data_IF_205472190939
#
_entry.id   IF_205472190939
#
_cell.length_a   1.000
_cell.length_b   1.000
_cell.length_c   1.000
_cell.angle_alpha   90.00
_cell.angle_beta   90.00
_cell.angle_gamma   90.00
#
_symmetry.space_group_name_H-M   'P 1'
#
loop_
_entity.id
_entity.type
_entity.pdbx_description
1 polymer ?
#
# COMPACT_ATOMS: atom_id res chain seq x y z
N UNK A 1 27.25 -9.38 34.52
CA UNK A 1 26.63 -8.48 34.21
C UNK A 1 26.84 -7.37 33.81
N UNK A 2 26.74 -6.74 33.43
CA UNK A 2 26.63 -6.71 31.79
C UNK A 2 27.45 -6.06 30.74
N UNK A 3 27.97 -7.25 29.96
CA UNK A 3 28.97 -6.92 28.29
C UNK A 3 27.95 -7.03 27.42
N UNK A 4 26.73 -7.42 27.18
CA UNK A 4 26.29 -7.61 25.60
C UNK A 4 24.96 -6.22 25.55
N UNK A 5 25.16 -5.17 25.43
CA UNK A 5 24.16 -4.25 25.22
C UNK A 5 25.01 -3.47 24.28
N UNK A 6 26.55 -3.21 23.62
CA UNK A 6 27.15 -2.46 23.17
C UNK A 6 26.95 -2.61 21.37
N UNK A 7 26.68 -4.07 20.59
CA UNK A 7 26.77 -4.23 19.46
C UNK A 7 26.08 -4.05 18.28
N UNK A 8 24.91 -3.54 18.56
CA UNK A 8 23.57 -3.34 17.76
C UNK A 8 23.91 -1.83 16.57
N UNK A 9 24.56 -1.09 17.66
CA UNK A 9 24.04 0.52 16.85
C UNK A 9 24.38 0.24 15.08
N UNK A 10 25.41 0.24 14.71
CA UNK A 10 25.65 0.10 13.51
C UNK A 10 24.62 -0.26 12.39
N UNK A 11 24.09 -1.62 12.96
CA UNK A 11 23.24 -2.21 12.39
C UNK A 11 21.48 -1.31 12.37
N UNK A 12 21.59 -0.54 13.28
CA UNK A 12 19.99 -0.05 13.45
C UNK A 12 19.66 1.24 12.88
N UNK A 13 21.33 1.69 13.15
CA UNK A 13 21.67 3.52 12.47
C UNK A 13 21.43 3.11 10.51
N UNK A 14 21.78 2.17 10.16
CA UNK A 14 21.85 1.69 8.72
C UNK A 14 20.39 1.14 8.31
N UNK A 15 19.86 0.65 9.22
CA UNK A 15 18.31 0.08 8.97
C UNK A 15 17.82 1.32 9.24
N UNK A 16 18.10 2.26 9.77
CA UNK A 16 16.63 3.56 10.35
C UNK A 16 16.90 4.39 9.31
N UNK A 17 18.44 4.66 8.35
CA UNK A 17 19.09 5.37 7.28
C UNK A 17 17.51 5.11 6.14
N UNK A 18 18.08 3.40 5.83
CA UNK A 18 17.37 2.94 4.42
C UNK A 18 15.58 3.15 4.74
N UNK A 19 15.23 2.68 6.27
CA UNK A 19 13.72 3.49 6.04
C UNK A 19 13.08 4.58 6.48
N UNK A 20 14.17 5.44 6.27
CA UNK A 20 13.41 6.92 6.40
C UNK A 20 13.96 7.52 5.17
N UNK A 21 14.90 7.00 4.32
CA UNK A 21 15.30 7.00 2.83
C UNK A 21 13.93 7.95 2.18
N UNK A 22 13.67 9.11 1.04
CA UNK A 22 12.35 9.44 0.51
C UNK A 22 12.17 8.29 -0.67
N UNK A 23 13.16 7.78 -1.50
CA UNK A 23 13.97 7.60 -2.76
C UNK A 23 13.64 5.87 -2.48
N UNK A 24 13.78 5.26 -1.45
CA UNK A 24 13.20 3.63 -1.39
C UNK A 24 12.92 3.11 -2.36
N UNK A 25 11.25 3.03 -2.01
CA UNK A 25 10.41 2.45 -2.69
C UNK A 25 10.64 2.72 -4.03
N UNK A 26 10.60 4.17 -4.64
CA UNK A 26 10.76 4.54 -6.18
C UNK A 26 12.18 3.80 -6.88
N UNK A 27 13.61 3.27 -6.32
CA UNK A 27 14.20 2.89 -6.37
C UNK A 27 14.07 1.21 -6.17
N UNK A 28 13.18 0.48 -5.17
CA UNK A 28 12.91 -0.72 -5.55
C UNK A 28 12.22 -1.19 -6.63
N UNK A 29 11.07 0.00 -7.07
CA UNK A 29 9.95 -0.53 -7.94
C UNK A 29 10.61 -0.23 -9.57
N UNK A 30 11.94 0.81 -9.61
CA UNK A 30 12.47 0.70 -10.90
C UNK A 30 13.27 -0.24 -11.05
N UNK A 31 13.77 -0.89 -9.99
CA UNK A 31 15.07 -2.07 -10.19
C UNK A 31 14.18 -2.96 -10.36
N UNK A 32 13.02 -3.48 -9.96
CA UNK A 32 11.94 -4.85 -10.63
C UNK A 32 11.82 -4.14 -11.93
N UNK A 33 10.50 -2.79 -12.18
CA UNK A 33 10.65 -2.70 -13.84
C UNK A 33 11.98 -2.93 -14.98
N UNK A 34 13.05 -2.49 -14.11
CA UNK A 34 14.53 -3.18 -15.06
C UNK A 34 14.30 -4.40 -15.26
N UNK A 35 14.16 -5.34 -14.11
CA UNK A 35 14.47 -6.66 -13.91
C UNK A 35 13.45 -7.59 -14.95
N UNK A 36 11.84 -7.03 -14.73
CA UNK A 36 11.01 -7.53 -15.65
C UNK A 36 11.55 -7.41 -17.34
N UNK A 37 11.98 -6.42 -17.66
CA UNK A 37 11.97 -5.96 -18.82
C UNK A 37 13.18 -7.04 -19.49
N UNK A 38 13.94 -7.33 -18.54
CA UNK A 38 15.20 -8.33 -19.08
C UNK A 38 14.55 -9.43 -19.97
N UNK A 39 14.96 -9.04 -21.26
CA UNK A 39 14.66 -10.48 -22.40
C UNK A 39 15.55 -11.33 -21.70
N UNK A 40 15.24 -12.20 -20.96
CA UNK A 40 16.25 -13.42 -20.82
C UNK A 40 16.17 -14.84 -21.47
N UNK A 41 16.98 -15.06 -22.26
CA UNK A 41 17.27 -16.57 -22.76
C UNK A 41 16.63 -18.03 -21.92
N UNK A 42 16.03 -18.28 -22.10
CA UNK A 42 15.61 -19.60 -21.30
C UNK A 42 16.00 -20.21 -20.34
N UNK A 43 17.42 -20.56 -20.49
CA UNK A 43 18.15 -20.77 -19.30
C UNK A 43 18.72 -19.53 -18.43
N UNK A 44 18.75 -18.31 -18.90
CA UNK A 44 18.92 -16.99 -17.59
C UNK A 44 17.52 -16.97 -16.57
N UNK A 45 16.12 -16.93 -17.28
CA UNK A 45 15.28 -17.24 -16.75
C UNK A 45 14.99 -17.81 -15.55
N UNK A 46 15.43 -19.03 -15.84
CA UNK A 46 15.41 -20.00 -14.69
C UNK A 46 16.41 -20.55 -13.90
N UNK A 47 17.65 -19.23 -13.74
CA UNK A 47 18.06 -19.77 -12.89
C UNK A 47 17.84 -18.92 -11.60
N UNK A 48 18.10 -19.91 -10.41
CA UNK A 48 18.18 -19.37 -9.17
C UNK A 48 18.06 -18.18 -8.56
N UNK A 49 19.21 -17.16 -9.01
CA UNK A 49 19.80 -15.98 -9.22
C UNK A 49 18.95 -15.10 -9.91
N UNK A 50 18.68 -15.55 -10.69
CA UNK A 50 18.02 -14.12 -11.26
C UNK A 50 16.34 -14.04 -10.50
N UNK A 51 16.17 -15.14 -10.01
CA UNK A 51 14.63 -15.04 -9.15
C UNK A 51 15.08 -14.64 -7.81
N UNK A 52 16.13 -14.74 -7.29
CA UNK A 52 16.59 -14.01 -6.22
C UNK A 52 16.39 -12.51 -6.28
N UNK A 53 16.96 -12.04 -7.25
CA UNK A 53 16.90 -10.76 -7.73
C UNK A 53 15.87 -9.86 -7.93
N UNK A 54 14.78 -10.60 -8.23
CA UNK A 54 13.09 -10.61 -8.16
C UNK A 54 12.39 -10.28 -7.14
N UNK A 55 13.11 -11.48 -6.37
CA UNK A 55 11.93 -11.58 -4.80
C UNK A 55 12.77 -10.46 -3.91
N UNK A 56 14.09 -9.74 -4.08
CA UNK A 56 14.93 -9.03 -2.99
C UNK A 56 13.69 -7.98 -2.85
N UNK A 57 13.82 -7.13 -4.20
CA UNK A 57 13.07 -6.15 -4.24
C UNK A 57 11.48 -5.71 -3.70
N UNK A 58 10.49 -7.24 -4.22
CA UNK A 58 9.45 -7.26 -3.86
C UNK A 58 9.59 -7.27 -2.49
N UNK A 59 9.91 -7.87 -1.74
CA UNK A 59 10.13 -8.55 0.03
C UNK A 59 10.24 -7.36 0.59
N UNK A 60 11.51 -6.49 0.00
CA UNK A 60 12.01 -4.87 0.82
C UNK A 60 10.58 -3.83 0.38
N UNK A 61 9.87 -4.14 -0.67
CA UNK A 61 9.16 -3.18 -0.55
C UNK A 61 8.02 -3.45 0.42
N UNK A 62 7.60 -4.71 0.43
CA UNK A 62 6.53 -5.48 1.02
C UNK A 62 6.78 -4.98 2.92
N UNK A 63 8.31 -5.32 3.14
CA UNK A 63 8.19 -4.96 4.78
C UNK A 63 8.82 -3.63 4.73
N UNK A 64 8.67 -2.94 4.09
CA UNK A 64 9.12 -1.39 4.08
C UNK A 64 7.74 -1.09 4.09
N UNK A 65 6.40 -1.66 3.55
CA UNK A 65 4.93 -1.04 3.88
C UNK A 65 4.41 -1.85 4.71
N UNK A 66 4.93 -2.81 5.54
CA UNK A 66 4.74 -3.01 6.95
C UNK A 66 5.08 -2.36 7.78
N UNK A 67 6.58 -1.68 7.85
CA UNK A 67 6.86 -0.63 8.67
C UNK A 67 6.36 0.22 8.86
N UNK A 68 6.38 0.93 7.92
CA UNK A 68 6.06 2.41 7.58
C UNK A 68 4.33 2.93 7.20
N UNK A 69 3.76 1.50 6.83
CA UNK A 69 2.45 1.65 6.91
C UNK A 69 1.62 3.16 5.72
N UNK A 70 1.07 3.38 6.39
CA UNK A 70 0.62 4.04 5.16
C UNK A 70 0.86 5.24 4.53
N UNK A 71 2.05 5.76 5.05
CA UNK A 71 2.94 6.78 4.15
C UNK A 71 4.10 5.64 2.80
N UNK A 72 4.24 4.98 3.25
CA UNK A 72 4.79 4.01 2.21
C UNK A 72 3.95 3.48 1.35
N UNK A 73 2.92 3.16 1.59
CA UNK A 73 1.78 3.17 0.43
C UNK A 73 1.17 3.78 -0.61
N UNK A 74 1.12 5.20 0.07
CA UNK A 74 1.02 6.41 -0.43
C UNK A 74 2.22 6.82 -1.74
N UNK A 75 3.35 6.72 -1.04
CA UNK A 75 4.39 6.60 -2.24
C UNK A 75 4.97 5.36 -3.32
N UNK A 76 4.44 4.48 -2.32
CA UNK A 76 4.17 3.16 -3.74
C UNK A 76 3.07 3.38 -4.84
N UNK A 77 1.98 4.03 -4.16
CA UNK A 77 0.93 4.02 -5.50
C UNK A 77 1.43 5.27 -6.40
N UNK A 78 2.05 6.42 -6.09
CA UNK A 78 2.52 7.35 -7.15
C UNK A 78 3.67 6.58 -7.86
N UNK A 79 4.14 5.01 -7.81
CA UNK A 79 4.73 4.06 -9.00
C UNK A 79 3.93 3.48 -9.55
N UNK A 80 4.59 2.62 -10.88
CA UNK A 80 4.27 1.58 -11.65
C UNK A 80 3.58 0.33 -11.24
N UNK A 81 4.03 0.03 -9.49
CA UNK A 81 3.89 -1.39 -9.00
C UNK A 81 2.73 -2.04 -9.48
N UNK A 82 1.85 -1.23 -9.46
CA UNK A 82 0.38 -2.58 -10.03
C UNK A 82 0.63 -3.46 -11.14
N UNK A 83 1.15 -2.27 -12.69
CA UNK A 83 1.32 -3.20 -13.45
C UNK A 83 2.86 -3.48 -13.76
N UNK A 84 3.53 -3.46 -12.65
CA UNK A 84 4.54 -4.61 -12.59
C UNK A 84 4.29 -5.90 -12.30
N UNK A 85 3.24 -5.48 -11.15
CA UNK A 85 2.62 -7.09 -10.15
C UNK A 85 2.04 -7.54 -11.63
N UNK A 86 1.67 -6.95 -12.83
CA UNK A 86 0.46 -7.56 -13.43
C UNK A 86 1.64 -8.14 -14.51
N UNK A 87 2.50 -7.61 -15.01
CA UNK A 87 3.38 -8.14 -15.82
C UNK A 87 4.10 -9.75 -14.99
N UNK A 88 4.80 -9.31 -13.92
CA UNK A 88 5.04 -10.50 -13.07
C UNK A 88 4.56 -11.51 -13.12
N UNK A 89 3.07 -11.43 -12.93
CA UNK A 89 2.19 -12.81 -12.57
C UNK A 89 2.03 -13.35 -14.17
N UNK A 90 2.52 -12.49 -15.27
CA UNK A 90 2.48 -13.30 -16.69
C UNK A 90 3.90 -14.09 -16.93
N UNK A 91 4.64 -13.32 -16.42
CA UNK A 91 6.42 -13.87 -16.70
C UNK A 91 6.74 -14.96 -15.67
N UNK A 92 6.28 -15.10 -14.28
CA UNK A 92 7.05 -15.21 -13.29
C UNK A 92 5.57 -15.94 -12.34
N UNK A 93 4.21 -16.15 -13.07
CA UNK A 93 3.04 -16.41 -11.79
C UNK A 93 3.32 -17.67 -11.94
N UNK A 94 4.41 -19.25 -11.82
CA UNK A 94 4.53 -20.18 -11.28
C UNK A 94 5.71 -19.99 -9.95
N UNK A 95 5.88 -18.63 -9.81
CA UNK A 95 6.69 -18.79 -8.70
C UNK A 95 6.28 -18.77 -7.20
N UNK A 96 6.53 -19.30 -6.16
CA UNK A 96 5.18 -19.46 -5.55
C UNK A 96 5.80 -17.99 -4.63
N UNK A 97 7.38 -17.86 -4.16
CA UNK A 97 7.30 -16.74 -3.41
C UNK A 97 7.00 -15.44 -4.46
N UNK A 98 6.92 -15.25 -5.43
CA UNK A 98 7.00 -14.08 -6.47
C UNK A 98 4.99 -13.89 -6.30
N UNK A 99 4.33 -15.12 -6.33
CA UNK A 99 2.85 -14.82 -6.70
C UNK A 99 2.27 -14.98 -4.45
N UNK A 100 3.00 -15.14 -3.75
CA UNK A 100 2.61 -15.35 -2.38
C UNK A 100 2.79 -13.61 -1.78
N UNK A 101 4.23 -13.16 -1.86
CA UNK A 101 4.39 -11.43 -2.21
C UNK A 101 3.28 -10.50 -3.52
N UNK A 102 3.40 -10.69 -4.05
CA UNK A 102 2.52 -9.97 -4.85
C UNK A 102 0.91 -10.04 -4.95
N UNK A 103 0.65 -11.10 -3.86
CA UNK A 103 -0.68 -11.32 -3.55
C UNK A 103 -0.80 -10.37 -2.13
N UNK A 104 0.03 -10.50 -0.88
CA UNK A 104 -0.07 -9.56 0.36
C UNK A 104 0.33 -8.21 -0.08
N UNK A 105 0.75 -7.82 -1.47
CA UNK A 105 1.22 -6.54 -1.83
C UNK A 105 -0.45 -6.01 -2.11
N UNK A 106 -0.89 -6.27 -2.96
CA UNK A 106 -2.17 -6.24 -3.52
C UNK A 106 -3.25 -6.36 -2.22
N UNK A 107 -3.72 -7.37 -1.40
CA UNK A 107 -4.23 -7.45 -0.76
C UNK A 107 -4.14 -6.81 0.89
N UNK A 108 -3.11 -7.56 1.10
CA UNK A 108 -3.40 -6.93 2.84
C UNK A 108 -2.49 -5.43 2.84
N UNK A 109 -1.64 -4.87 1.81
CA UNK A 109 -1.10 -3.53 1.28
C UNK A 109 -2.24 -2.78 1.22
N UNK A 110 -1.93 -2.39 -0.31
CA UNK A 110 -2.87 -1.28 -1.29
C UNK A 110 -4.34 -1.77 -1.06
N UNK A 111 -4.57 -2.63 -0.49
CA UNK A 111 -6.00 -3.01 -0.77
C UNK A 111 -6.73 -2.56 0.85
N UNK A 112 -6.10 -2.76 2.00
CA UNK A 112 -6.47 -2.23 3.09
C UNK A 112 -6.42 -0.95 2.85
N UNK A 113 -5.49 -0.30 2.86
CA UNK A 113 -5.81 1.65 2.41
C UNK A 113 -6.41 1.96 1.14
N UNK A 114 -6.85 1.35 0.37
CA UNK A 114 -7.66 1.89 -1.01
C UNK A 114 -8.98 2.36 -0.36
N UNK A 115 -9.50 2.44 1.01
CA UNK A 115 -10.47 3.15 1.74
C UNK A 115 -10.04 4.83 1.36
N UNK A 116 -8.91 4.79 1.69
CA UNK A 116 -8.25 6.20 1.80
C UNK A 116 -7.97 6.86 0.47
N UNK A 117 -8.83 7.68 0.29
CA UNK A 117 -9.39 8.80 -1.59
C UNK A 117 -8.28 9.15 -2.26
N UNK A 118 -6.36 9.38 -1.05
CA UNK A 118 -5.36 9.48 -2.31
C UNK A 118 -4.88 8.31 -2.87
N UNK A 119 -4.82 7.21 -1.87
CA UNK A 119 -4.59 5.14 -2.18
C UNK A 119 -6.00 4.73 -3.14
N UNK A 120 -7.34 5.49 -3.08
CA UNK A 120 -8.14 5.21 -3.90
C UNK A 120 -7.88 5.43 -5.32
N UNK A 121 -7.61 7.01 -5.40
CA UNK A 121 -7.14 7.50 -6.86
C UNK A 121 -5.71 7.11 -7.67
N UNK A 122 -5.01 7.34 -7.08
CA UNK A 122 -4.03 6.76 -7.60
C UNK A 122 -4.23 4.78 -7.99
N UNK A 123 -4.59 4.01 -6.98
CA UNK A 123 -4.76 2.88 -7.15
C UNK A 123 -5.63 2.62 -8.32
N UNK A 124 -6.75 4.22 -8.65
CA UNK A 124 -7.80 3.30 -9.65
C UNK A 124 -7.08 4.08 -11.04
N UNK A 125 -6.21 5.01 -11.05
CA UNK A 125 -5.16 5.21 -12.26
C UNK A 125 -4.21 4.24 -12.81
N UNK A 126 -4.40 3.76 -11.35
CA UNK A 126 -2.73 2.15 -11.93
C UNK A 126 -3.56 1.14 -12.37
N UNK A 127 -4.69 0.86 -11.98
CA UNK A 127 -5.79 -0.39 -12.67
C UNK A 127 -6.20 0.27 -13.85
N UNK A 128 -6.44 0.77 -14.18
CA UNK A 128 -7.11 1.39 -15.69
C UNK A 128 -6.26 1.34 -16.46
N UNK A 129 -4.45 1.62 -16.35
CA UNK A 129 -3.30 1.24 -17.20
C UNK A 129 -3.17 -0.64 -17.38
N UNK A 130 -3.87 -0.96 -16.73
CA UNK A 130 -3.65 -2.56 -16.29
C UNK A 130 -5.11 -3.27 -17.09
N UNK A 131 -6.06 -2.74 -17.06
CA UNK A 131 -7.70 -2.96 -17.14
C UNK A 131 -7.82 -3.54 -18.43
N UNK A 132 -6.86 -3.96 -19.42
CA UNK A 132 -7.11 -4.47 -20.14
C UNK A 132 -7.38 -6.01 -20.37
N UNK A 133 -8.56 -6.30 -21.25
CA UNK A 133 -9.03 -8.04 -20.97
C UNK A 133 -7.36 -8.94 -21.31
N UNK A 134 -6.87 -8.64 -22.69
CA UNK A 134 -6.02 -9.04 -23.15
C UNK A 134 -4.49 -9.38 -21.96
N UNK A 135 -4.22 -8.40 -21.24
CA UNK A 135 -3.12 -7.92 -20.03
C UNK A 135 -3.57 -8.31 -18.92
N UNK A 136 -4.98 -8.82 -18.18
CA UNK A 136 -5.25 -9.62 -17.01
C UNK A 136 -4.50 -10.62 -16.84
N UNK A 137 -3.96 -10.73 -16.10
CA UNK A 137 -2.80 -12.14 -15.74
C UNK A 137 -4.07 -13.56 -15.48
N UNK A 138 -3.53 -14.55 -15.28
CA UNK A 138 -4.22 -15.51 -14.92
C UNK A 138 -3.88 -16.19 -13.45
N UNK A 139 -4.79 -17.06 -12.90
CA UNK A 139 -4.06 -17.96 -11.90
C UNK A 139 -4.10 -16.41 -10.58
N UNK A 140 -3.66 -16.90 -9.25
CA UNK A 140 -3.73 -16.45 -7.97
C UNK A 140 -3.39 -14.83 -7.97
N UNK A 141 -2.43 -14.17 -8.27
CA UNK A 141 -2.55 -13.20 -8.64
C UNK A 141 -3.41 -12.04 -9.75
N UNK A 142 -3.71 -12.94 -10.43
CA UNK A 142 -4.89 -12.11 -11.51
C UNK A 142 -6.09 -12.45 -10.76
N UNK A 143 -6.89 -13.01 -10.06
CA UNK A 143 -7.82 -12.91 -9.26
C UNK A 143 -8.11 -11.82 -7.87
N UNK A 144 -6.49 -11.87 -7.47
CA UNK A 144 -6.11 -11.30 -7.12
C UNK A 144 -6.32 -9.11 -7.15
N UNK A 145 -5.86 -9.16 -8.71
CA UNK A 145 -5.98 -7.89 -9.28
C UNK A 145 -7.24 -7.53 -9.80
N UNK A 146 -8.42 -8.78 -9.90
CA UNK A 146 -9.48 -8.36 -10.17
C UNK A 146 -10.28 -7.76 -8.81
N UNK A 147 -9.79 -8.32 -7.93
CA UNK A 147 -10.63 -8.76 -6.42
C UNK A 147 -10.15 -6.96 -6.05
N UNK A 148 -9.21 -6.57 -6.04
CA UNK A 148 -8.81 -5.73 -5.93
C UNK A 148 -9.69 -4.29 -6.80
N UNK A 149 -9.79 -4.59 -8.24
CA UNK A 149 -10.42 -3.79 -9.00
C UNK A 149 -11.77 -3.32 -9.14
N UNK A 150 -12.80 -4.72 -8.51
CA UNK A 150 -13.95 -4.13 -7.80
C UNK A 150 -13.96 -3.64 -6.70
N UNK A 151 -12.74 -3.72 -5.42
CA UNK A 151 -13.32 -2.61 -4.21
C UNK A 151 -13.07 -1.75 -4.76
N UNK A 152 -11.86 -1.31 -5.08
CA UNK A 152 -11.44 0.37 -6.06
C UNK A 152 -12.63 0.67 -6.66
N UNK A 153 -13.56 -0.02 -7.69
CA UNK A 153 -14.67 0.26 -8.21
C UNK A 153 -15.41 0.51 -7.23
N UNK A 154 -15.82 -0.25 -6.56
CA UNK A 154 -16.81 -0.24 -5.25
C UNK A 154 -17.01 1.33 -4.61
N UNK A 155 -15.67 1.17 -3.94
CA UNK A 155 -15.15 2.62 -3.38
C UNK A 155 -15.66 3.90 -4.36
N UNK A 156 -15.22 3.67 -5.32
CA UNK A 156 -14.88 5.21 -6.11
C UNK A 156 -16.69 5.12 -6.22
N UNK A 157 -17.57 4.26 -6.77
CA UNK A 157 -19.43 4.67 -6.57
C UNK A 157 -19.29 5.07 -5.85
N UNK A 158 -19.03 4.97 -3.95
CA UNK A 158 -19.39 5.13 -3.11
C UNK A 158 -18.85 6.88 -2.74
N UNK A 159 -17.65 7.05 -3.40
CA UNK A 159 -17.03 8.66 -3.29
C UNK A 159 -17.89 9.10 -4.39
N UNK A 160 -18.33 8.85 -5.45
CA UNK A 160 -18.98 9.54 -6.56
C UNK A 160 -20.62 9.77 -6.34
N UNK A 161 -21.02 8.65 -5.58
CA UNK A 161 -22.61 8.41 -4.94
C UNK A 161 -22.43 10.10 -4.31
N UNK A 162 -21.06 10.30 -3.44
CA UNK A 162 -21.55 10.98 -2.23
C UNK A 162 -21.31 12.27 -2.75
N UNK A 163 -22.10 13.49 -2.46
CA UNK A 163 -21.89 14.90 -3.20
C UNK A 163 -20.25 15.54 -3.03
N UNK A 164 -20.01 16.62 -3.74
CA UNK A 164 -18.09 16.87 -4.26
C UNK A 164 -17.94 17.60 -2.53
N UNK A 165 -18.68 18.11 -1.20
CA UNK A 165 -18.20 17.91 -0.34
C UNK A 165 -17.81 17.03 0.61
N UNK A 166 -16.74 16.33 0.32
CA UNK A 166 -14.93 16.50 0.96
C UNK A 166 -15.79 17.40 2.61
N UNK A 167 -15.86 16.30 3.52
CA UNK A 167 -16.42 17.03 5.25
C UNK A 167 -16.60 15.42 6.08
N UNK A 168 -17.50 14.62 5.12
CA UNK A 168 -18.14 13.44 6.08
C UNK A 168 -17.81 13.19 7.16
N UNK A 169 -18.71 12.48 8.12
CA UNK A 169 -18.14 11.68 9.13
C UNK A 169 -18.03 10.42 9.13
N UNK A 170 -16.27 10.20 9.42
CA UNK A 170 -15.48 8.86 9.16
C UNK A 170 -16.27 7.44 9.24
N UNK A 171 -17.46 7.85 10.25
CA UNK A 171 -17.96 6.60 10.22
C UNK A 171 -18.68 6.44 8.87
N UNK A 172 -18.36 5.07 8.56
CA UNK A 172 -18.88 4.34 7.40
C UNK A 172 -21.10 4.22 7.47
N UNK A 173 -21.33 4.41 8.65
CA UNK A 173 -22.65 3.76 8.53
C UNK A 173 -23.68 5.38 8.80
N UNK A 174 -22.43 6.57 8.90
CA UNK A 174 -23.18 7.71 9.20
C UNK A 174 -22.89 8.50 7.78
N UNK A 175 -24.74 9.05 7.81
CA UNK A 175 -24.86 10.00 6.60
C UNK A 175 -24.48 11.51 7.13
N UNK A 176 -24.14 11.96 8.47
CA UNK A 176 -24.18 13.16 8.56
C UNK A 176 -22.74 13.65 7.88
N UNK A 177 -22.86 15.06 7.10
CA UNK A 177 -22.41 16.08 5.77
C UNK A 177 -21.92 17.38 7.01
N UNK A 178 -20.55 17.59 7.23
CA UNK A 178 -19.84 18.98 7.51
C UNK A 178 -20.62 20.16 6.91
N UNK A 179 -21.88 20.03 7.14
CA UNK A 179 -22.40 21.85 6.12
C UNK A 179 -21.77 22.72 6.74
N UNK A 180 -21.55 22.97 8.55
CA UNK A 180 -20.86 23.97 8.99
C UNK A 180 -19.67 24.12 9.61
N UNK A 181 -18.81 23.00 8.92
CA UNK A 181 -17.17 22.96 9.39
C UNK A 181 -16.68 22.65 11.18
N UNK A 182 -18.43 21.94 11.55
CA UNK A 182 -17.83 21.61 12.71
C UNK A 182 -17.41 20.19 13.50
N UNK A 183 -17.39 19.24 12.08
CA UNK A 183 -16.95 17.64 12.69
C UNK A 183 -15.12 18.10 13.43
N UNK A 184 -15.22 17.00 14.26
CA UNK A 184 -14.34 17.03 14.95
C UNK A 184 -12.73 16.22 14.63
N UNK A 185 -11.95 16.29 14.06
CA UNK A 185 -10.59 15.40 13.72
C UNK A 185 -10.26 14.66 14.84
N UNK A 186 -10.15 13.53 14.42
CA UNK A 186 -9.46 12.35 15.79
C UNK A 186 -8.23 13.18 16.02
N UNK A 187 -8.34 12.97 17.50
CA UNK A 187 -7.04 14.09 17.77
C UNK A 187 -5.64 12.90 17.90
N UNK A 188 -5.74 11.74 17.65
CA UNK A 188 -4.62 10.91 17.42
C UNK A 188 -4.22 11.05 15.85
N UNK A 189 -4.99 10.60 14.30
CA UNK A 189 -4.19 10.72 13.29
C UNK A 189 -4.54 12.09 13.22
N UNK A 190 -5.45 12.98 12.93
CA UNK A 190 -5.98 14.55 12.26
C UNK A 190 -6.78 14.16 10.68
N UNK A 191 -6.58 12.96 9.98
CA UNK A 191 -6.81 12.42 8.85
C UNK A 191 -8.77 11.95 8.79
N UNK A 192 -8.92 11.36 9.64
CA UNK A 192 -10.33 11.43 9.83
C UNK A 192 -11.20 12.16 10.47
N UNK A 193 -12.31 12.94 10.40
CA UNK A 193 -13.50 13.18 11.28
C UNK A 193 -14.69 13.15 11.61
N UNK A 194 -15.30 13.29 12.48
CA UNK A 194 -17.06 12.80 13.12
C UNK A 194 -17.59 14.03 13.53
N UNK A 195 -19.13 13.97 13.17
CA UNK A 195 -19.77 14.48 13.78
C UNK A 195 -20.24 14.26 15.25
N UNK A 196 -19.74 13.49 15.72
CA UNK A 196 -19.89 13.17 17.00
C UNK A 196 -19.07 12.08 17.93
N UNK A 197 -18.61 11.95 19.11
CA UNK A 197 -17.91 11.02 19.49
C UNK A 197 -18.25 9.88 19.54
N UNK A 198 -19.67 9.89 19.67
CA UNK A 198 -20.48 8.59 19.19
C UNK A 198 -20.00 7.93 17.74
N UNK A 199 -20.29 8.47 17.08
CA UNK A 199 -19.34 7.94 15.30
C UNK A 199 -18.07 7.62 15.59
N UNK A 200 -17.21 8.36 16.14
CA UNK A 200 -15.63 7.96 16.25
C UNK A 200 -15.52 6.65 16.56
N UNK A 201 -16.32 6.41 18.52
CA UNK A 201 -16.28 5.10 19.02
C UNK A 201 -16.76 3.92 18.05
N UNK A 202 -17.95 4.51 17.68
CA UNK A 202 -18.18 3.20 16.59
C UNK A 202 -17.17 2.82 15.59
N UNK A 203 -16.74 3.78 14.98
CA UNK A 203 -15.69 3.56 13.53
C UNK A 203 -14.78 3.15 14.71
N UNK A 204 -13.94 3.63 15.84
CA UNK A 204 -12.63 3.08 16.45
C UNK A 204 -12.62 1.38 16.74
N UNK A 205 -13.64 0.79 17.26
CA UNK A 205 -14.22 -0.32 17.61
C UNK A 205 -14.09 -1.43 16.26
N UNK A 206 -14.36 -0.74 14.77
CA UNK A 206 -14.83 -2.00 13.77
C UNK A 206 -13.51 -1.50 13.62
N UNK A 207 -12.35 -0.85 13.21
CA UNK A 207 -11.48 -0.66 12.20
C UNK A 207 -10.26 0.54 12.57
N UNK A 208 -11.24 2.07 12.95
CA UNK A 208 -10.00 2.72 13.06
C UNK A 208 -9.21 3.06 14.16
N UNK A 209 -9.13 1.71 15.20
CA UNK A 209 -8.11 1.58 16.07
C UNK A 209 -6.67 1.49 16.16
N UNK A 210 -7.24 0.32 14.58
CA UNK A 210 -5.55 -0.38 13.99
C UNK A 210 -5.30 0.76 12.82
N UNK A 211 -6.30 1.34 11.81
CA UNK A 211 -5.22 2.58 11.28
C UNK A 211 -5.18 3.70 11.66
N UNK A 212 -5.63 4.04 13.24
CA UNK A 212 -5.07 5.08 13.87
C UNK A 212 -3.58 5.37 14.26
N UNK A 213 -3.25 4.57 15.11
CA UNK A 213 -1.80 3.97 15.44
C UNK A 213 -1.16 3.54 14.25
N UNK A 214 -1.13 3.08 13.32
CA UNK A 214 -0.58 3.13 11.83
C UNK A 214 -0.29 4.58 11.16
N UNK A 215 -1.43 5.62 11.54
CA UNK A 215 -1.23 6.94 10.68
C UNK A 215 -0.43 7.98 11.75
N UNK A 216 -0.35 7.39 13.27
CA UNK A 216 0.11 8.44 14.22
C UNK A 216 1.55 8.41 14.16
N UNK A 217 2.08 7.14 14.00
CA UNK A 217 3.73 7.19 14.34
C UNK A 217 4.15 7.99 12.67
N UNK A 218 3.16 8.74 11.77
CA UNK A 218 3.83 9.15 10.47
C UNK A 218 3.84 10.90 11.63
N UNK A 219 3.97 10.89 12.64
CA UNK A 219 4.11 12.59 13.19
C UNK A 219 5.21 12.61 14.09
N UNK A 220 6.38 12.05 14.25
CA UNK A 220 7.49 12.16 14.92
C UNK A 220 8.80 12.84 14.56
N UNK A 221 8.73 12.81 12.87
CA UNK A 221 9.30 13.21 11.96
C UNK A 221 9.04 14.49 11.12
N UNK A 222 8.30 15.30 11.44
CA UNK A 222 7.71 16.39 10.39
C UNK A 222 7.88 17.68 11.36
N UNK A 223 8.54 17.87 12.75
CA UNK A 223 8.86 19.00 13.09
C UNK A 223 10.84 18.97 13.64
N UNK A 224 10.91 19.42 12.81
CA UNK A 224 12.76 19.62 12.85
C UNK A 224 13.21 20.15 11.50
#
# INVERSE_FOLDING_TARGET
>A
MDQHERNDTPYKVLREAILSHPAFISTMVDSLSLLVQVKTTPPVAESETFRDLLRYPLASIYRHCQIRGYRSVVHLMGTTIISIIARLAQTHGSDANVVQTCNHLLGAVIGRFSIHRPILLAASENLRATDSPYKMPRGIIGHRLHSLILRVQSWKQILEAQPPHALDCGNSQCTETDSGHNFRRCSGCKLVQYCSAACQRTHWLEQHKILCSEMCSSKRSGQQ
#
